data_IF_201375676909
#
_entry.id   IF_201375676909
#
_cell.length_a   1.000
_cell.length_b   1.000
_cell.length_c   1.000
_cell.angle_alpha   90.00
_cell.angle_beta   90.00
_cell.angle_gamma   90.00
#
_symmetry.space_group_name_H-M   'P 1'
#
loop_
_entity.id
_entity.type
_entity.pdbx_description
1 polymer ?
#
# COMPACT_ATOMS: atom_id res chain seq x y z
N UNK A 1 -19.35 15.30 -5.32
CA UNK A 1 -18.55 14.53 -3.84
C UNK A 1 -18.12 13.19 -4.41
N UNK A 2 -17.62 12.52 -3.79
CA UNK A 2 -17.28 11.52 -3.25
C UNK A 2 -17.56 10.64 -2.36
N UNK A 3 -18.30 9.27 -2.22
CA UNK A 3 -19.02 9.00 -1.46
C UNK A 3 -18.38 7.42 -0.70
N UNK A 4 -18.33 7.00 0.00
CA UNK A 4 -17.32 6.01 0.96
C UNK A 4 -18.56 4.90 1.11
N UNK A 5 -18.37 4.13 1.11
CA UNK A 5 -19.05 3.29 1.62
C UNK A 5 -18.18 1.66 2.20
N UNK A 6 -18.43 1.17 3.36
CA UNK A 6 -17.62 0.40 4.27
C UNK A 6 -18.44 -1.00 3.99
N UNK A 7 -17.43 -2.01 3.90
CA UNK A 7 -17.86 -3.07 3.96
C UNK A 7 -16.97 -4.32 4.93
N UNK A 8 -17.32 -5.10 6.14
CA UNK A 8 -16.82 -5.35 7.42
C UNK A 8 -16.25 -6.83 7.00
N UNK A 9 -15.11 -7.12 6.98
CA UNK A 9 -14.45 -8.57 7.00
C UNK A 9 -15.08 -9.44 8.09
N UNK A 10 -15.79 -10.77 7.47
CA UNK A 10 -15.81 -11.22 7.91
C UNK A 10 -15.65 -12.06 8.77
N UNK A 11 -15.99 -13.09 10.41
CA UNK A 11 -15.04 -13.81 11.34
C UNK A 11 -13.65 -14.06 10.88
N UNK A 12 -13.52 -15.05 9.80
CA UNK A 12 -13.10 -15.53 9.24
C UNK A 12 -11.62 -14.80 8.13
N UNK A 13 -11.47 -13.41 8.99
CA UNK A 13 -11.25 -12.17 8.15
C UNK A 13 -11.27 -12.32 6.11
N UNK A 14 -12.01 -13.00 6.14
CA UNK A 14 -12.06 -12.44 4.13
C UNK A 14 -13.38 -11.45 4.03
N UNK A 15 -13.24 -10.70 2.96
CA UNK A 15 -13.77 -9.97 2.69
C UNK A 15 -15.47 -10.33 2.19
N UNK A 16 -16.34 -9.26 2.32
CA UNK A 16 -17.98 -9.14 2.74
C UNK A 16 -18.04 -9.72 1.02
N UNK A 17 -19.01 -11.07 0.77
CA UNK A 17 -19.64 -11.35 -0.49
C UNK A 17 -20.31 -10.33 -0.74
N UNK A 18 -20.81 -9.61 -0.33
CA UNK A 18 -21.89 -7.99 -1.12
C UNK A 18 -20.62 -7.41 -2.23
N UNK A 19 -18.98 -7.66 -1.37
CA UNK A 19 -18.70 -6.96 -2.69
C UNK A 19 -18.51 -7.48 -3.95
N UNK A 20 -19.13 -8.93 -4.14
CA UNK A 20 -19.10 -9.51 -5.76
C UNK A 20 -20.31 -8.93 -6.39
N UNK A 21 -21.11 -8.24 -5.67
CA UNK A 21 -22.58 -7.50 -6.61
C UNK A 21 -21.64 -5.89 -7.05
N UNK A 22 -20.37 -5.67 -6.80
CA UNK A 22 -19.79 -4.26 -7.11
C UNK A 22 -18.53 -4.64 -8.12
N UNK A 23 -17.83 -5.75 -8.18
CA UNK A 23 -16.54 -6.56 -8.60
C UNK A 23 -16.97 -8.11 -8.82
N UNK A 24 -16.54 -8.86 -9.55
CA UNK A 24 -16.52 -10.24 -9.84
C UNK A 24 -15.35 -10.94 -8.60
N UNK A 25 -14.22 -10.07 -8.59
CA UNK A 25 -13.23 -10.93 -7.57
C UNK A 25 -13.57 -10.49 -6.18
N UNK A 26 -14.89 -9.47 -5.85
CA UNK A 26 -15.26 -9.50 -4.54
C UNK A 26 -14.21 -9.07 -3.32
N UNK A 27 -12.97 -7.87 -3.84
CA UNK A 27 -12.24 -7.87 -2.99
C UNK A 27 -12.54 -6.27 -2.60
N UNK A 28 -11.91 -5.59 -2.22
CA UNK A 28 -11.81 -3.84 -1.74
C UNK A 28 -9.75 -3.86 -2.11
N UNK A 29 -10.00 -2.64 -2.66
CA UNK A 29 -10.71 -1.72 -2.65
C UNK A 29 -11.47 -1.19 -4.33
N UNK A 30 -12.62 -0.92 -4.33
CA UNK A 30 -13.28 -0.88 -5.88
C UNK A 30 -13.89 0.66 -5.33
N UNK A 31 -13.64 1.10 -6.94
CA UNK A 31 -14.44 2.50 -6.81
C UNK A 31 -15.47 2.36 -8.36
N UNK A 32 -16.07 3.00 -8.21
CA UNK A 32 -17.06 3.40 -9.00
C UNK A 32 -17.04 4.71 -9.36
N UNK A 33 -17.78 5.00 -10.43
CA UNK A 33 -17.52 6.38 -11.22
C UNK A 33 -18.48 6.15 -12.03
N UNK A 34 -19.39 7.43 -11.48
CA UNK A 34 -21.12 7.62 -12.55
C UNK A 34 -20.24 8.35 -13.74
N UNK A 35 -20.72 8.09 -14.62
CA UNK A 35 -19.82 9.18 -15.83
C UNK A 35 -21.46 9.51 -16.74
N UNK A 36 -21.28 10.94 -17.18
CA UNK A 36 -22.44 11.37 -17.35
C UNK A 36 -22.94 10.86 -19.35
N UNK A 37 -23.25 10.47 -19.54
CA UNK A 37 -23.78 9.32 -21.19
C UNK A 37 -23.72 7.95 -21.39
N UNK A 38 -23.00 7.43 -19.98
CA UNK A 38 -22.98 5.91 -19.52
C UNK A 38 -24.21 5.60 -18.97
N UNK A 39 -24.60 4.38 -19.74
CA UNK A 39 -25.92 3.43 -19.27
C UNK A 39 -25.63 2.85 -17.68
N UNK A 40 -23.91 2.04 -17.42
CA UNK A 40 -23.49 1.73 -16.22
C UNK A 40 -22.37 2.52 -15.67
N UNK A 41 -22.29 2.80 -14.47
CA UNK A 41 -21.38 3.39 -14.08
C UNK A 41 -19.50 2.29 -14.04
N UNK A 42 -18.78 3.47 -14.41
CA UNK A 42 -17.36 2.69 -14.28
C UNK A 42 -16.86 2.03 -13.31
N UNK A 43 -16.38 0.71 -13.40
CA UNK A 43 -16.03 -0.06 -12.20
C UNK A 43 -14.19 -0.59 -12.03
N UNK A 44 -13.83 -0.07 -11.17
CA UNK A 44 -12.29 0.10 -10.91
C UNK A 44 -12.21 -0.80 -10.27
N UNK A 45 -10.81 -1.73 -9.77
CA UNK A 45 -10.30 -2.91 -9.39
C UNK A 45 -8.75 -2.24 -9.44
N UNK A 46 -7.98 -2.99 -8.26
CA UNK A 46 -6.76 -3.07 -8.08
C UNK A 46 -6.48 -1.65 -7.77
N UNK A 47 -5.20 -1.55 -6.56
CA UNK A 47 -5.30 -0.56 -5.90
C UNK A 47 -4.52 0.13 -6.76
N UNK A 48 -3.13 -0.40 -7.61
CA UNK A 48 -2.51 0.79 -8.36
C UNK A 48 -3.05 1.12 -9.91
N UNK A 49 -3.80 0.32 -9.74
CA UNK A 49 -4.81 0.09 -11.49
C UNK A 49 -5.88 2.10 -11.35
N UNK A 50 -6.63 1.44 -9.89
CA UNK A 50 -7.37 2.81 -9.64
C UNK A 50 -6.67 4.14 -9.00
N UNK A 51 -5.58 4.21 -8.59
CA UNK A 51 -4.36 5.03 -8.54
C UNK A 51 -4.26 5.66 -9.74
N UNK A 52 -4.00 4.95 -10.97
CA UNK A 52 -3.30 5.47 -12.29
C UNK A 52 -4.38 6.16 -13.25
N UNK A 53 -5.43 5.36 -12.50
CA UNK A 53 -6.79 6.20 -13.32
C UNK A 53 -7.47 7.93 -12.66
N UNK A 54 -7.08 7.48 -11.67
CA UNK A 54 -7.58 8.50 -10.79
C UNK A 54 -6.46 9.47 -10.63
N UNK A 55 -5.12 9.57 -11.20
CA UNK A 55 -3.88 10.45 -11.19
C UNK A 55 -4.39 11.13 -13.24
N UNK A 56 -4.03 10.23 -13.81
CA UNK A 56 -4.63 10.61 -15.64
C UNK A 56 -6.26 11.27 -15.50
N UNK A 57 -7.44 11.32 -14.41
CA UNK A 57 -8.53 11.87 -14.50
C UNK A 57 -8.62 12.94 -13.48
N UNK A 58 -8.15 12.90 -12.71
CA UNK A 58 -8.60 13.47 -11.11
C UNK A 58 -7.29 14.17 -10.55
N UNK A 59 -5.98 14.29 -11.38
CA UNK A 59 -4.56 14.60 -10.63
C UNK A 59 -3.73 15.44 -11.73
N UNK A 60 -4.29 15.64 -13.05
CA UNK A 60 -3.39 15.93 -13.95
C UNK A 60 -2.24 17.01 -13.37
N UNK A 61 -2.78 18.12 -12.99
CA UNK A 61 -1.81 18.92 -12.10
C UNK A 61 -1.58 18.88 -10.58
N UNK A 62 -1.51 18.18 -10.22
CA UNK A 62 -1.48 17.95 -8.75
C UNK A 62 0.05 17.96 -8.63
N UNK A 63 1.00 17.47 -9.74
CA UNK A 63 2.11 16.85 -9.67
C UNK A 63 2.36 15.20 -8.95
N UNK A 64 0.99 14.24 -8.62
CA UNK A 64 1.45 13.06 -8.06
C UNK A 64 2.22 12.38 -9.34
N UNK A 65 2.28 12.42 -10.14
CA UNK A 65 3.04 11.81 -11.32
C UNK A 65 4.18 12.72 -12.14
N UNK A 66 5.25 12.18 -11.64
CA UNK A 66 6.08 12.81 -11.92
C UNK A 66 7.23 12.99 -13.09
N UNK A 67 7.18 14.30 -13.58
CA UNK A 67 7.70 14.69 -15.32
C UNK A 67 8.31 13.38 -15.72
N UNK A 68 7.27 12.37 -16.73
CA UNK A 68 8.03 11.03 -17.46
C UNK A 68 9.48 11.37 -18.22
N UNK A 69 9.53 12.49 -19.30
CA UNK A 69 10.56 12.61 -20.21
C UNK A 69 11.29 13.63 -19.46
N UNK A 70 12.86 13.51 -19.92
CA UNK A 70 13.83 14.89 -20.00
C UNK A 70 13.07 15.50 -20.83
N UNK A 71 13.58 17.23 -20.93
CA UNK A 71 13.28 18.22 -21.76
C UNK A 71 13.31 17.53 -23.58
N UNK A 72 12.34 17.66 -24.12
CA UNK A 72 12.60 17.40 -25.52
C UNK A 72 13.02 16.08 -25.79
N UNK A 73 13.16 14.70 -25.14
CA UNK A 73 13.39 13.53 -25.41
C UNK A 73 12.46 12.64 -25.16
N UNK A 74 11.25 12.89 -25.59
CA UNK A 74 10.10 12.28 -26.01
C UNK A 74 10.31 11.21 -26.23
N UNK A 75 9.71 9.67 -26.33
CA UNK A 75 9.49 8.75 -27.02
C UNK A 75 11.14 7.87 -26.74
N UNK A 76 12.00 8.57 -26.50
CA UNK A 76 13.24 7.84 -26.77
C UNK A 76 13.58 6.56 -25.27
N UNK A 77 14.31 5.71 -25.82
CA UNK A 77 14.69 4.88 -24.45
C UNK A 77 15.64 5.29 -23.86
N UNK A 78 15.51 5.24 -22.24
CA UNK A 78 16.29 5.32 -21.58
C UNK A 78 16.60 7.07 -21.04
N UNK A 79 15.86 7.85 -21.65
CA UNK A 79 15.53 9.29 -21.57
C UNK A 79 14.39 9.57 -20.53
N UNK A 80 13.47 8.67 -19.65
CA UNK A 80 12.83 8.88 -18.42
C UNK A 80 13.56 9.71 -17.35
N UNK A 81 13.23 10.43 -16.94
CA UNK A 81 13.43 11.23 -15.28
C UNK A 81 13.74 9.67 -14.39
N UNK A 82 14.91 10.13 -13.84
CA UNK A 82 15.13 9.04 -12.50
C UNK A 82 13.70 9.06 -11.55
N UNK A 83 12.90 10.22 -11.58
CA UNK A 83 11.59 9.58 -10.46
C UNK A 83 10.58 9.47 -11.36
N UNK A 84 10.33 9.51 -12.74
CA UNK A 84 9.55 8.64 -13.24
C UNK A 84 9.83 6.83 -13.33
N UNK A 85 10.89 6.75 -13.17
CA UNK A 85 11.35 5.42 -13.45
C UNK A 85 11.00 4.71 -12.14
N UNK A 86 11.46 6.08 -10.62
CA UNK A 86 11.06 5.26 -9.97
C UNK A 86 9.55 5.02 -9.68
N UNK A 87 8.72 6.22 -9.70
CA UNK A 87 7.54 5.88 -9.58
C UNK A 87 6.73 5.15 -10.30
N UNK A 88 7.72 4.75 -11.47
CA UNK A 88 6.54 3.32 -11.99
C UNK A 88 7.43 2.29 -11.29
N UNK A 89 8.34 1.89 -11.00
CA UNK A 89 8.60 0.90 -10.15
C UNK A 89 8.10 0.67 -9.02
N UNK A 90 7.55 1.70 -7.92
CA UNK A 90 6.86 1.64 -6.41
C UNK A 90 5.61 1.57 -6.86
N UNK A 91 5.00 2.13 -8.01
CA UNK A 91 3.67 1.40 -7.98
C UNK A 91 3.03 0.30 -8.55
N UNK A 92 4.07 -0.63 -8.86
CA UNK A 92 4.19 -1.71 -9.15
C UNK A 92 5.11 -2.72 -7.83
N UNK A 93 5.72 -2.34 -7.34
CA UNK A 93 6.91 -2.81 -6.26
C UNK A 93 5.89 -2.83 -4.97
N UNK A 94 4.84 -1.62 -4.70
CA UNK A 94 3.96 -1.90 -3.31
C UNK A 94 3.37 -3.25 -3.45
N UNK A 95 2.37 -3.47 -4.20
CA UNK A 95 1.62 -4.86 -4.32
C UNK A 95 2.57 -6.27 -4.89
N UNK A 96 3.39 -5.86 -5.99
CA UNK A 96 3.55 -7.26 -6.24
C UNK A 96 5.14 -7.60 -5.42
N UNK A 97 5.55 -6.91 -4.53
CA UNK A 97 6.87 -7.33 -3.89
C UNK A 97 7.01 -7.12 -2.25
N UNK A 98 6.34 -6.02 -1.81
CA UNK A 98 6.54 -6.10 -0.12
C UNK A 98 4.85 -6.43 0.50
N UNK A 99 4.03 -6.51 -0.08
CA UNK A 99 3.09 -6.87 0.14
C UNK A 99 2.25 -8.37 0.40
N UNK A 100 3.42 -9.15 -0.51
CA UNK A 100 3.04 -10.64 -0.23
C UNK A 100 3.68 -10.90 1.49
N UNK A 101 4.61 -10.45 1.80
CA UNK A 101 5.18 -10.45 2.58
C UNK A 101 4.54 -10.42 4.00
N UNK A 102 3.93 -9.37 3.94
CA UNK A 102 2.90 -8.68 4.83
C UNK A 102 1.69 -10.02 4.67
N UNK A 103 1.20 -10.30 3.54
CA UNK A 103 0.08 -11.30 3.28
C UNK A 103 0.79 -12.70 4.00
N UNK A 104 2.06 -12.91 4.03
CA UNK A 104 2.13 -14.44 4.29
C UNK A 104 2.39 -14.17 5.81
N UNK A 105 3.18 -13.30 6.22
CA UNK A 105 3.11 -12.68 7.66
C UNK A 105 1.61 -12.70 8.69
N UNK A 106 0.61 -11.95 7.91
CA UNK A 106 -0.36 -12.14 8.25
C UNK A 106 -1.54 -13.73 8.58
N UNK A 107 -0.65 -14.51 7.21
CA UNK A 107 -1.49 -15.95 7.59
C UNK A 107 -0.72 -16.79 8.34
N UNK A 108 0.51 -16.65 8.91
CA UNK A 108 1.06 -17.35 9.87
C UNK A 108 0.65 -16.79 11.08
N UNK A 109 0.61 -15.23 12.04
CA UNK A 109 -0.14 -15.08 12.61
C UNK A 109 -1.38 -15.71 13.20
N UNK A 110 -2.20 -15.98 11.74
CA UNK A 110 -3.69 -16.75 12.13
C UNK A 110 -3.86 -18.18 12.45
N UNK A 111 -2.57 -18.49 11.63
CA UNK A 111 -2.05 -20.03 12.30
C UNK A 111 -1.81 -20.16 14.09
N UNK A 112 -1.04 -19.26 14.17
CA UNK A 112 -0.20 -19.43 15.49
C UNK A 112 -1.86 -19.01 16.76
N UNK A 113 -2.67 -18.33 16.08
CA UNK A 113 -3.80 -17.24 16.47
C UNK A 113 -4.90 -18.58 16.70
N UNK A 114 -4.69 -19.61 15.82
CA UNK A 114 -5.80 -20.83 15.81
C UNK A 114 -6.20 -20.91 16.92
N UNK A 115 -7.55 -21.74 17.72
CA UNK A 115 -7.99 -22.28 18.62
C UNK A 115 -7.34 -23.55 18.57
N UNK A 116 -6.63 -24.49 19.52
CA UNK A 116 -5.93 -25.65 19.27
C UNK A 116 -5.54 -26.34 20.50
N UNK A 117 -5.69 -27.48 21.26
CA UNK A 117 -5.34 -27.90 22.62
C UNK A 117 -3.78 -27.13 23.12
N UNK A 118 -4.12 -27.04 23.84
CA UNK A 118 -2.79 -26.12 24.79
C UNK A 118 -1.24 -26.92 24.36
N UNK A 119 -1.76 -28.59 24.35
CA UNK A 119 -0.09 -29.20 24.13
C UNK A 119 -0.04 -29.46 22.74
N UNK A 120 -0.66 -29.04 21.55
CA UNK A 120 -0.34 -29.01 20.27
C UNK A 120 0.48 -27.85 19.85
N UNK A 121 0.17 -26.74 20.70
CA UNK A 121 0.47 -25.29 20.61
C UNK A 121 1.98 -24.63 20.71
N UNK A 122 2.44 -25.47 21.38
CA UNK A 122 3.92 -25.52 21.19
C UNK A 122 5.01 -25.91 19.89
N UNK A 123 4.45 -27.25 19.33
CA UNK A 123 4.72 -27.78 17.57
C UNK A 123 4.49 -26.96 17.16
N UNK A 124 2.60 -26.04 16.80
CA UNK A 124 2.47 -24.95 16.00
C UNK A 124 3.75 -23.88 15.58
N UNK A 125 3.75 -23.03 17.18
CA UNK A 125 4.75 -22.35 17.09
C UNK A 125 6.61 -22.26 16.70
N UNK A 126 6.62 -23.88 17.11
CA UNK A 126 7.95 -23.82 16.73
C UNK A 126 8.56 -23.85 14.98
N UNK A 127 7.02 -24.34 14.20
CA UNK A 127 7.30 -24.89 13.03
C UNK A 127 6.96 -23.13 12.40
N UNK A 128 6.11 -22.32 13.12
CA UNK A 128 6.02 -20.88 12.30
C UNK A 128 7.16 -20.09 13.01
N UNK A 129 7.91 -20.34 13.73
CA UNK A 129 8.90 -19.52 14.33
C UNK A 129 10.34 -20.08 13.27
N UNK A 130 10.03 -20.90 12.93
CA UNK A 130 11.34 -21.53 12.10
C UNK A 130 10.74 -21.04 10.52
N UNK A 131 9.97 -20.98 10.03
CA UNK A 131 9.57 -20.41 8.79
C UNK A 131 9.97 -19.05 9.10
N UNK A 132 9.70 -17.88 9.91
CA UNK A 132 9.58 -16.85 10.29
C UNK A 132 11.16 -16.29 10.37
N UNK A 133 11.46 -16.86 10.83
CA UNK A 133 13.52 -16.57 10.89
C UNK A 133 13.74 -16.76 10.02
N UNK A 134 13.51 -17.93 8.73
CA UNK A 134 14.10 -18.27 7.50
C UNK A 134 13.67 -18.18 6.59
N UNK A 135 12.73 -17.43 6.32
CA UNK A 135 11.86 -16.48 5.26
C UNK A 135 11.18 -15.16 5.75
N UNK A 136 10.44 -14.83 6.13
CA UNK A 136 9.47 -13.84 6.65
C UNK A 136 10.83 -12.86 7.42
N UNK A 137 11.61 -12.75 8.05
CA UNK A 137 12.21 -12.10 8.80
C UNK A 137 13.19 -11.47 8.10
N UNK A 138 14.18 -12.65 6.88
CA UNK A 138 15.36 -11.73 6.15
C UNK A 138 14.69 -10.73 4.88
N UNK A 139 13.25 -11.67 4.17
CA UNK A 139 12.63 -10.80 3.65
C UNK A 139 12.10 -9.10 3.97
N UNK A 140 11.61 -9.03 4.91
CA UNK A 140 11.71 -7.65 5.55
C UNK A 140 12.41 -6.76 5.65
N UNK A 141 13.53 -7.48 6.16
CA UNK A 141 14.85 -6.88 6.52
C UNK A 141 15.54 -6.48 5.12
N UNK A 142 15.37 -7.09 4.23
CA UNK A 142 16.35 -7.07 2.56
C UNK A 142 14.91 -5.95 2.45
N UNK A 143 13.90 -5.96 2.06
CA UNK A 143 12.94 -4.66 1.49
C UNK A 143 13.07 -3.75 2.59
N UNK A 144 12.74 -3.88 4.03
CA UNK A 144 13.25 -2.10 4.70
C UNK A 144 14.86 -1.63 4.47
N UNK A 145 15.35 -2.35 4.44
CA UNK A 145 17.20 -2.08 3.67
C UNK A 145 17.28 -1.25 2.46
N UNK A 146 16.45 -1.98 1.27
CA UNK A 146 16.26 -1.37 0.21
C UNK A 146 15.16 0.01 -0.15
N UNK A 147 14.23 0.01 1.07
CA UNK A 147 13.55 0.90 0.88
C UNK A 147 14.20 2.61 1.48
N UNK A 148 14.91 1.95 2.72
CA UNK A 148 16.02 3.13 3.48
C UNK A 148 16.82 3.45 2.49
N UNK A 149 17.56 2.75 1.61
CA UNK A 149 18.22 2.84 0.68
C UNK A 149 18.17 3.81 -0.76
N UNK A 150 16.23 3.62 -1.15
CA UNK A 150 16.18 4.28 -1.87
C UNK A 150 15.83 5.89 -1.57
N UNK A 151 15.63 5.99 -0.26
CA UNK A 151 14.70 7.31 0.87
C UNK A 151 16.23 8.26 1.00
N UNK A 152 17.44 7.30 1.09
CA UNK A 152 18.69 8.05 1.31
C UNK A 152 19.21 8.89 -0.09
N UNK A 153 18.48 7.98 -1.44
CA UNK A 153 19.15 8.14 -2.67
C UNK A 153 18.34 8.82 -3.47
N UNK A 154 17.20 9.37 -3.06
CA UNK A 154 15.62 10.21 -3.39
C UNK A 154 16.16 11.39 -4.42
N UNK A 155 15.74 11.21 -5.64
CA UNK A 155 15.88 12.02 -6.97
C UNK A 155 16.48 13.31 -6.20
N UNK A 156 17.25 14.34 -6.84
CA UNK A 156 17.28 16.03 -6.54
C UNK A 156 17.48 15.81 -5.06
N UNK A 157 18.30 14.95 -4.22
CA UNK A 157 18.09 14.71 -2.40
C UNK A 157 16.27 15.58 -1.82
N UNK A 158 15.75 14.68 -2.44
CA UNK A 158 14.06 14.74 -2.21
C UNK A 158 14.01 14.12 -1.34
N UNK A 159 12.67 14.58 -0.17
CA UNK A 159 12.25 13.81 1.02
C UNK A 159 11.25 13.01 0.65
N UNK A 160 10.63 12.74 -0.68
CA UNK A 160 9.89 11.08 -1.09
C UNK A 160 10.59 10.18 -1.76
N UNK A 161 10.00 9.04 -2.33
CA UNK A 161 10.69 8.02 -2.98
C UNK A 161 11.37 8.35 -3.96
N UNK A 162 10.33 9.13 -4.98
CA UNK A 162 10.13 9.63 -6.18
C UNK A 162 11.09 11.30 -6.47
N UNK A 163 11.25 11.76 -5.17
CA UNK A 163 12.00 13.09 -5.74
C UNK A 163 11.48 14.09 -4.54
N UNK A 164 11.50 15.36 -4.18
CA UNK A 164 11.46 15.98 -3.63
C UNK A 164 9.85 16.29 -3.19
N UNK A 165 8.84 15.89 -4.35
CA UNK A 165 7.12 16.04 -4.35
C UNK A 165 6.83 14.97 -4.07
N UNK A 166 5.83 15.39 -3.24
CA UNK A 166 4.60 13.56 -2.84
C UNK A 166 4.42 13.31 -4.69
N UNK A 167 4.43 12.01 -4.29
CA UNK A 167 3.55 11.07 -6.04
C UNK A 167 2.44 10.45 -5.32
N UNK A 168 1.87 9.60 -6.40
CA UNK A 168 0.76 8.40 -6.34
C UNK A 168 1.78 7.10 -5.43
N UNK A 169 2.73 6.94 -5.65
CA UNK A 169 3.50 5.96 -5.43
C UNK A 169 3.64 5.64 -4.02
N UNK A 170 4.18 6.78 -3.66
CA UNK A 170 4.28 7.52 -1.68
C UNK A 170 3.11 6.98 -1.27
N UNK A 171 2.06 7.56 -1.38
CA UNK A 171 0.63 7.00 -1.32
C UNK A 171 0.44 5.70 -1.54
N UNK A 172 0.85 4.64 -2.44
CA UNK A 172 0.29 3.52 -2.46
C UNK A 172 1.34 2.46 -1.03
N UNK A 173 2.72 3.06 -1.53
CA UNK A 173 3.93 2.37 -0.02
C UNK A 173 3.73 2.63 0.80
N UNK A 174 2.51 3.80 1.22
CA UNK A 174 2.22 3.84 2.45
C UNK A 174 1.50 2.72 3.49
N UNK A 175 0.92 2.03 2.69
CA UNK A 175 -0.30 0.96 3.09
C UNK A 175 0.55 -0.45 3.24
N UNK A 176 1.37 -0.98 2.45
CA UNK A 176 2.37 -2.33 2.64
C UNK A 176 3.16 -1.80 4.02
N UNK A 177 4.47 -0.52 4.10
CA UNK A 177 5.12 0.00 5.00
C UNK A 177 4.55 -0.03 6.46
N UNK A 178 2.77 0.82 6.68
CA UNK A 178 2.47 0.52 7.69
C UNK A 178 1.84 -1.17 8.36
N UNK A 179 1.50 -1.47 7.14
CA UNK A 179 1.05 -2.91 7.68
C UNK A 179 2.18 -3.97 8.15
N UNK A 180 3.82 -3.70 7.07
CA UNK A 180 4.85 -3.85 7.69
C UNK A 180 5.45 -3.42 8.79
N UNK A 181 5.40 -2.33 9.37
CA UNK A 181 5.64 -1.51 10.98
C UNK A 181 4.97 -2.73 11.78
N UNK A 182 3.92 -3.05 11.78
CA UNK A 182 3.26 -3.56 12.64
C UNK A 182 3.81 -5.49 12.95
N UNK A 183 3.81 -5.57 11.94
CA UNK A 183 3.99 -7.18 11.62
C UNK A 183 5.32 -7.71 11.67
N UNK A 184 6.23 -6.76 10.83
CA UNK A 184 7.61 -7.53 10.94
C UNK A 184 8.32 -7.47 12.29
N UNK A 185 8.22 -6.86 13.50
CA UNK A 185 8.91 -6.65 14.80
C UNK A 185 10.37 -6.31 14.52
N UNK A 186 10.35 -5.42 13.38
CA UNK A 186 10.99 -4.75 13.38
C UNK A 186 11.22 -3.39 13.33
N UNK A 187 9.83 -2.25 13.78
CA UNK A 187 9.86 -1.30 13.99
C UNK A 187 10.93 -0.26 14.59
N UNK A 188 11.82 -0.81 15.75
CA UNK A 188 12.61 -0.30 16.69
C UNK A 188 14.29 0.05 15.52
N UNK A 189 14.27 -0.70 14.28
CA UNK A 189 15.24 -1.00 13.51
C UNK A 189 15.64 0.16 11.85
N UNK A 190 14.07 0.51 11.96
CA UNK A 190 14.00 1.39 10.59
C UNK A 190 13.66 2.75 10.60
N UNK A 191 14.45 3.51 11.53
CA UNK A 191 13.86 5.01 11.66
C UNK A 191 13.54 5.92 10.62
N UNK A 192 14.51 5.64 9.55
CA UNK A 192 13.83 6.61 8.47
C UNK A 192 13.05 6.30 7.84
N UNK A 193 12.35 5.26 7.46
CA UNK A 193 11.36 4.39 7.16
C UNK A 193 9.92 5.66 7.68
N UNK A 194 10.09 4.85 8.98
CA UNK A 194 8.72 5.37 9.83
C UNK A 194 8.89 7.02 9.91
N UNK A 195 10.08 7.57 10.19
CA UNK A 195 9.74 9.07 9.99
C UNK A 195 9.95 9.51 8.46
N UNK A 196 9.60 8.78 7.17
CA UNK A 196 8.70 9.23 6.10
C UNK A 196 7.51 8.98 6.18
N UNK A 197 6.80 7.61 6.73
CA UNK A 197 5.49 7.82 6.98
C UNK A 197 5.07 8.20 7.97
N UNK A 198 5.40 9.20 8.96
CA UNK A 198 5.30 9.94 9.41
C UNK A 198 5.00 11.47 8.80
N UNK A 199 5.45 11.40 7.83
CA UNK A 199 5.71 13.01 7.30
C UNK A 199 4.76 12.74 5.91
N UNK A 200 4.34 11.60 5.78
CA UNK A 200 2.52 11.31 4.91
C UNK A 200 1.66 11.65 5.73
N UNK A 201 1.68 11.23 6.90
CA UNK A 201 1.03 10.91 7.79
C UNK A 201 0.75 12.13 7.90
N UNK A 202 1.16 13.42 8.27
CA UNK A 202 1.45 14.87 8.56
C UNK A 202 0.88 15.93 7.66
N UNK A 203 0.42 15.17 6.30
CA UNK A 203 0.10 16.14 5.19
C UNK A 203 -1.51 16.16 6.11
N UNK A 204 -2.04 17.47 5.73
CA UNK A 204 -3.54 17.87 5.48
C UNK A 204 -4.57 16.82 4.67
N UNK A 205 -4.06 16.44 3.49
CA UNK A 205 -4.67 15.42 3.03
C UNK A 205 -4.62 14.36 3.48
N UNK A 206 -4.02 13.46 3.85
CA UNK A 206 -4.35 12.48 4.90
C UNK A 206 -5.05 12.36 5.76
N UNK A 207 -4.92 13.60 6.96
CA UNK A 207 -5.68 14.01 8.12
C UNK A 207 -7.46 13.93 7.53
N UNK A 208 -7.47 14.87 6.70
CA UNK A 208 -8.73 14.83 6.14
C UNK A 208 -9.49 13.62 5.56
N UNK A 209 -8.79 12.67 4.92
CA UNK A 209 -8.88 11.54 4.36
C UNK A 209 -9.46 10.37 5.60
N UNK A 210 -8.46 10.42 6.95
CA UNK A 210 -8.71 9.93 8.36
C UNK A 210 -9.86 10.43 8.55
N UNK A 211 -10.17 11.69 8.93
CA UNK A 211 -11.24 12.28 9.50
C UNK A 211 -12.68 11.69 8.53
N UNK A 212 -12.82 11.44 7.69
CA UNK A 212 -13.54 11.09 7.11
C UNK A 212 -13.92 9.73 6.87
N UNK A 213 -12.90 8.52 7.35
CA UNK A 213 -13.13 7.23 8.11
C UNK A 213 -13.81 7.29 9.13
N UNK A 214 -12.92 8.26 10.43
CA UNK A 214 -13.34 8.35 11.59
C UNK A 214 -15.16 8.84 11.57
N UNK A 215 -15.54 9.46 10.45
CA UNK A 215 -16.86 9.88 10.30
C UNK A 215 -17.76 9.14 10.18
N UNK A 216 -17.58 8.32 9.57
CA UNK A 216 -18.55 7.02 8.99
C UNK A 216 -18.40 5.66 9.58
N UNK A 217 -16.90 5.32 10.52
CA UNK A 217 -16.43 4.09 11.41
C UNK A 217 -16.45 4.05 12.46
N UNK A 218 -16.60 5.83 12.93
CA UNK A 218 -16.38 6.10 14.31
C UNK A 218 -14.94 5.48 15.27
N UNK A 219 -14.26 5.48 14.66
CA UNK A 219 -12.28 5.39 14.58
C UNK A 219 -11.69 5.14 13.53
N UNK A 220 -10.31 5.32 12.91
CA UNK A 220 -9.34 5.08 12.17
C UNK A 220 -8.41 4.03 13.24
N UNK A 221 -8.06 2.64 12.37
CA UNK A 221 -7.23 1.88 12.55
C UNK A 221 -6.63 1.36 11.52
N UNK A 222 -4.89 1.67 11.14
CA UNK A 222 -4.56 1.25 10.42
C UNK A 222 -4.49 -0.42 9.88
N UNK A 223 -4.79 -0.98 11.06
CA UNK A 223 -4.73 -2.40 11.44
C UNK A 223 -5.75 -3.16 10.26
N UNK A 224 -5.59 -3.93 9.55
CA UNK A 224 -6.15 -5.38 8.68
C UNK A 224 -6.12 -6.20 9.92
#
# INVERSE_FOLDING_TARGET
MPQLKTYKRLKTKWADPALKKVHPLGKSPVVTIEVPGNPQPLVLAESGAITEYLCDYFAKDTGLVPKRYKDRQEGKIGQETESWLRYRFFMHYAEGSIMPWNLFQFILQNVQSAPVPFFIKPIINMIVSQIRSAAVTPQFETHFQFIESQLKTSPNSGQFLCGPDLTAADILMSFPLEAGHERSGMADRFSPIWAYLDRLHAREAYKRAVKKIEEIEGSFKTNL
#
